data_IF_000464019141
#
_entry.id   IF_000464019141
#
_cell.length_a   1.000
_cell.length_b   1.000
_cell.length_c   1.000
_cell.angle_alpha   90.00
_cell.angle_beta   90.00
_cell.angle_gamma   90.00
#
_symmetry.space_group_name_H-M   'P 1'
#
loop_
_entity.id
_entity.type
_entity.pdbx_description
1 polymer ?
#
# COMPACT_ATOMS: atom_id res chain seq x y z
N UNK A 1 26.96 -5.60 8.72
CA UNK A 1 26.48 -7.18 9.13
C UNK A 1 26.15 -7.63 7.74
N UNK A 2 26.29 -8.46 6.52
CA UNK A 2 25.46 -8.60 5.64
C UNK A 2 24.56 -9.56 5.96
N UNK A 3 23.29 -9.65 5.92
CA UNK A 3 22.52 -10.93 6.17
C UNK A 3 22.89 -11.84 5.32
N UNK A 4 23.60 -13.27 5.90
CA UNK A 4 23.87 -14.14 5.01
C UNK A 4 22.46 -15.64 4.47
N UNK A 5 21.84 -15.26 5.46
CA UNK A 5 20.11 -16.23 5.19
C UNK A 5 18.87 -15.69 6.07
N UNK A 6 18.24 -15.43 4.98
CA UNK A 6 17.03 -15.05 5.17
C UNK A 6 15.91 -16.17 6.75
N UNK A 7 15.86 -15.02 7.32
CA UNK A 7 15.32 -15.95 8.42
C UNK A 7 13.35 -15.72 8.10
N UNK A 8 13.06 -17.23 7.81
CA UNK A 8 11.80 -17.50 7.13
C UNK A 8 10.85 -16.91 8.44
N UNK A 9 11.41 -17.34 9.97
CA UNK A 9 9.61 -16.38 10.98
C UNK A 9 9.74 -15.19 11.44
N UNK A 10 11.03 -14.50 10.69
CA UNK A 10 10.50 -12.97 10.36
C UNK A 10 9.69 -12.55 9.03
N UNK A 11 9.68 -13.15 8.62
CA UNK A 11 9.53 -13.14 6.82
C UNK A 11 7.76 -13.05 6.78
N UNK A 12 7.04 -13.92 7.56
CA UNK A 12 5.57 -13.87 7.67
C UNK A 12 5.07 -12.27 8.60
N UNK A 13 5.56 -11.49 9.49
CA UNK A 13 4.90 -10.50 10.01
C UNK A 13 5.21 -9.56 9.03
N UNK A 14 6.31 -9.45 8.70
CA UNK A 14 6.84 -8.50 7.13
C UNK A 14 5.98 -8.72 6.28
N UNK A 15 5.91 -9.59 5.87
CA UNK A 15 4.73 -10.03 4.43
C UNK A 15 3.39 -9.25 4.53
N UNK A 16 2.82 -10.06 6.01
CA UNK A 16 1.85 -9.34 6.25
C UNK A 16 1.58 -7.87 6.23
N UNK A 17 3.07 -6.87 6.34
CA UNK A 17 2.95 -5.51 6.33
C UNK A 17 2.33 -5.12 4.85
N UNK A 18 3.19 -6.33 3.95
CA UNK A 18 2.63 -5.43 2.24
C UNK A 18 1.00 -5.85 2.11
N UNK A 19 0.34 -6.84 2.59
CA UNK A 19 -1.02 -7.34 2.51
C UNK A 19 -1.69 -6.16 2.89
N UNK A 20 -1.24 -5.75 4.30
CA UNK A 20 -2.26 -4.77 5.03
C UNK A 20 -1.82 -2.89 4.02
N UNK A 21 -0.70 -2.55 3.47
CA UNK A 21 -0.46 -1.53 2.44
C UNK A 21 -1.66 -1.83 1.10
N UNK A 22 -2.21 -3.56 0.53
CA UNK A 22 -2.54 -3.20 -0.21
C UNK A 22 -4.61 -2.33 0.49
N UNK A 23 -4.60 -2.56 1.55
CA UNK A 23 -6.42 -1.85 2.29
C UNK A 23 -6.04 -0.62 1.54
N UNK A 24 -5.32 0.21 1.39
CA UNK A 24 -4.72 1.72 0.77
C UNK A 24 -5.71 1.83 -0.18
N UNK A 25 -4.83 0.88 -1.15
CA UNK A 25 -5.02 0.55 -2.68
C UNK A 25 -6.82 0.53 -2.91
N UNK A 26 -7.44 -0.16 -1.86
CA UNK A 26 -8.98 -0.38 -1.92
C UNK A 26 -9.68 0.82 -2.23
N UNK A 27 -9.47 1.88 -2.09
CA UNK A 27 -10.03 3.54 -1.75
C UNK A 27 -10.70 3.90 -3.61
N UNK A 28 -9.62 3.31 -4.02
CA UNK A 28 -9.61 3.62 -5.40
C UNK A 28 -11.14 2.74 -6.32
N UNK A 29 -11.45 1.50 -6.06
CA UNK A 29 -12.22 1.01 -6.73
C UNK A 29 -14.24 1.03 -5.63
N UNK A 30 -13.34 1.32 -4.30
CA UNK A 30 -14.65 1.58 -3.40
C UNK A 30 -15.66 2.70 -3.68
N UNK A 31 -15.08 4.03 -4.35
CA UNK A 31 -15.19 5.49 -4.60
C UNK A 31 -16.63 5.26 -5.12
N UNK A 32 -16.84 4.01 -6.16
CA UNK A 32 -18.36 4.47 -7.00
C UNK A 32 -19.04 4.22 -5.67
N UNK A 33 -18.95 3.13 -5.22
CA UNK A 33 -19.93 2.57 -3.91
C UNK A 33 -20.52 3.53 -3.08
N UNK A 34 -19.23 4.43 -2.65
CA UNK A 34 -19.12 5.97 -1.69
C UNK A 34 -20.15 6.78 -2.65
N UNK A 35 -19.74 7.13 -4.19
CA UNK A 35 -20.07 8.18 -4.80
C UNK A 35 -21.80 7.84 -4.93
N UNK A 36 -22.37 6.44 -4.54
CA UNK A 36 -23.84 6.12 -4.95
C UNK A 36 -24.66 6.46 -3.72
N UNK A 37 -24.11 6.80 -2.56
CA UNK A 37 -24.41 7.02 -1.41
C UNK A 37 -24.73 8.63 -1.42
N UNK A 38 -24.57 9.24 -2.34
CA UNK A 38 -24.16 10.95 -2.07
C UNK A 38 -24.96 11.39 -3.48
N UNK A 39 -25.51 12.29 -3.55
CA UNK A 39 -26.51 13.19 -4.35
C UNK A 39 -25.18 13.85 -5.45
N UNK A 40 -25.48 13.69 -6.62
CA UNK A 40 -25.09 13.48 -8.05
C UNK A 40 -24.01 14.92 -7.76
N UNK A 41 -24.54 16.43 -7.06
CA UNK A 41 -23.86 17.43 -7.04
C UNK A 41 -22.22 17.06 -6.09
N UNK A 42 -22.31 16.22 -5.34
CA UNK A 42 -21.52 15.99 -4.61
C UNK A 42 -20.45 14.61 -5.02
N UNK A 43 -20.87 14.10 -5.91
CA UNK A 43 -19.94 13.10 -6.56
C UNK A 43 -18.82 13.47 -7.25
N UNK A 44 -18.16 14.44 -7.49
CA UNK A 44 -17.32 15.29 -8.09
C UNK A 44 -16.37 15.14 -6.59
N UNK A 45 -16.55 15.61 -5.59
CA UNK A 45 -16.14 15.37 -4.32
C UNK A 45 -15.84 14.37 -3.79
N UNK A 46 -16.58 13.01 -3.96
CA UNK A 46 -15.99 11.73 -3.73
C UNK A 46 -14.83 11.33 -4.50
N UNK A 47 -14.85 12.00 -5.74
CA UNK A 47 -14.12 11.22 -6.83
C UNK A 47 -12.63 11.88 -6.33
N UNK A 48 -12.24 12.77 -5.14
CA UNK A 48 -10.98 13.09 -4.79
C UNK A 48 -10.74 12.26 -3.46
N UNK A 49 -10.97 11.23 -3.42
CA UNK A 49 -11.26 10.38 -2.37
C UNK A 49 -9.60 9.52 -2.41
N UNK A 50 -9.65 8.88 -3.50
CA UNK A 50 -8.09 8.18 -3.54
C UNK A 50 -7.03 9.32 -3.93
N UNK A 51 -7.24 10.65 -3.80
CA UNK A 51 -6.28 12.04 -4.60
C UNK A 51 -5.93 12.20 -3.12
N UNK A 52 -6.91 12.11 -2.09
CA UNK A 52 -6.40 12.55 -0.74
C UNK A 52 -5.55 11.48 0.20
N UNK A 53 -5.77 10.27 -0.17
CA UNK A 53 -5.19 8.81 0.45
C UNK A 53 -4.19 9.13 0.03
N UNK A 54 -3.60 9.30 -1.43
CA UNK A 54 -2.33 9.12 -2.18
C UNK A 54 -1.30 10.69 -1.62
N UNK A 55 -2.41 11.76 -1.53
CA UNK A 55 -1.09 12.79 -1.10
C UNK A 55 -0.27 12.72 -0.26
N UNK A 56 -0.60 12.48 0.90
CA UNK A 56 0.00 11.76 2.22
C UNK A 56 1.49 11.17 2.38
N UNK A 57 1.38 10.36 0.56
CA UNK A 57 2.86 9.84 0.69
C UNK A 57 4.01 11.25 0.05
N UNK A 58 3.02 11.97 -0.35
CA UNK A 58 3.92 13.04 -1.21
C UNK A 58 4.65 14.12 0.19
N UNK A 59 3.27 14.10 1.12
CA UNK A 59 3.66 15.34 2.53
C UNK A 59 4.67 14.61 3.02
N UNK A 60 4.21 13.24 3.59
CA UNK A 60 4.69 12.63 5.10
C UNK A 60 5.45 11.58 5.07
N UNK A 61 6.37 11.53 3.64
CA UNK A 61 7.32 10.20 3.07
C UNK A 61 8.77 11.11 4.07
N UNK A 62 9.06 11.83 3.51
CA UNK A 62 10.31 12.40 3.97
C UNK A 62 10.21 12.53 5.91
N UNK A 63 9.05 13.09 6.67
CA UNK A 63 9.13 13.20 7.92
C UNK A 63 8.96 11.78 8.58
N UNK A 64 7.83 10.58 7.97
CA UNK A 64 8.10 9.75 8.65
C UNK A 64 9.61 8.94 8.19
N UNK A 65 10.27 9.04 7.14
CA UNK A 65 11.57 8.48 7.11
C UNK A 65 12.33 8.68 8.06
N UNK A 66 12.75 10.05 8.51
CA UNK A 66 13.06 11.08 9.13
C UNK A 66 12.69 10.26 11.04
N UNK A 67 12.14 10.36 10.81
CA UNK A 67 10.82 9.92 12.38
C UNK A 67 11.15 8.02 12.51
N UNK A 68 11.40 7.35 11.48
CA UNK A 68 11.77 6.08 11.38
C UNK A 68 13.51 6.15 11.92
N UNK A 69 14.06 7.15 11.22
CA UNK A 69 15.92 6.94 11.76
C UNK A 69 15.76 6.80 13.02
N UNK A 70 15.15 7.96 13.96
CA UNK A 70 14.70 7.88 15.46
C UNK A 70 14.58 7.09 16.20
N UNK A 71 12.79 6.38 16.05
CA UNK A 71 11.99 5.60 16.58
C UNK A 71 12.30 3.92 15.87
N UNK A 72 12.71 3.93 15.29
CA UNK A 72 12.73 2.45 14.66
C UNK A 72 11.87 1.89 13.68
N UNK A 73 12.09 1.41 12.83
CA UNK A 73 11.54 0.68 11.82
C UNK A 73 10.12 0.26 12.45
N UNK A 74 10.07 -0.75 13.12
CA UNK A 74 9.08 -1.75 13.59
C UNK A 74 7.73 -1.17 14.16
N UNK A 75 8.51 0.30 15.29
CA UNK A 75 7.71 1.40 16.25
C UNK A 75 6.78 1.86 14.79
N UNK A 76 7.65 2.37 13.68
CA UNK A 76 6.61 3.35 12.68
C UNK A 76 6.09 2.58 12.07
N UNK A 77 6.33 1.27 11.83
CA UNK A 77 5.28 0.30 11.01
C UNK A 77 3.85 0.01 12.25
N UNK A 78 4.20 -0.21 13.54
CA UNK A 78 3.20 -0.30 14.36
C UNK A 78 2.16 1.02 14.41
N UNK A 79 3.04 2.09 14.49
CA UNK A 79 2.23 3.43 14.29
C UNK A 79 1.14 3.87 12.98
N UNK A 80 2.11 3.21 11.64
CA UNK A 80 1.15 3.19 10.67
C UNK A 80 0.07 2.35 10.70
N UNK A 81 -0.01 1.20 11.62
CA UNK A 81 -0.64 0.42 11.55
C UNK A 81 -2.32 0.56 12.48
N UNK A 82 -1.86 1.56 13.74
CA UNK A 82 -2.77 2.01 14.40
C UNK A 82 -3.69 3.27 13.84
N UNK A 83 -2.83 4.23 12.90
CA UNK A 83 -3.42 5.09 11.69
C UNK A 83 -4.32 4.73 11.21
N UNK A 84 -4.05 3.16 10.38
CA UNK A 84 -4.57 2.63 8.96
C UNK A 84 -6.30 1.94 10.40
N UNK A 85 -6.25 1.67 11.41
CA UNK A 85 -7.04 0.91 12.32
C UNK A 85 -8.38 2.00 11.86
N UNK A 86 -7.86 3.46 12.68
CA UNK A 86 -8.67 4.58 13.14
C UNK A 86 -9.15 5.04 11.93
N UNK A 87 -8.34 4.95 10.48
CA UNK A 87 -9.28 5.43 9.68
C UNK A 87 -10.35 4.58 8.91
N UNK A 88 -10.32 3.16 9.17
CA UNK A 88 -10.73 2.16 8.62
C UNK A 88 -11.76 2.32 9.23
N UNK A 89 -11.86 2.58 10.41
CA UNK A 89 -12.95 2.54 11.54
C UNK A 89 -13.62 3.62 12.09
N UNK A 90 -12.92 5.28 11.63
CA UNK A 90 -13.87 6.39 11.34
C UNK A 90 -15.20 6.29 10.34
N UNK A 91 -14.84 6.25 9.08
CA UNK A 91 -16.53 6.79 8.38
C UNK A 91 -17.50 4.98 8.83
N UNK A 92 -16.66 3.72 9.47
CA UNK A 92 -18.00 3.19 9.64
C UNK A 92 -18.46 2.99 11.21
N UNK A 93 -17.71 3.83 12.01
CA UNK A 93 -18.46 4.18 13.17
C UNK A 93 -19.88 5.98 13.16
N UNK A 94 -19.31 6.23 11.76
CA UNK A 94 -20.05 7.33 11.49
C UNK A 94 -21.27 6.84 11.11
N UNK A 95 -21.64 5.90 10.79
CA UNK A 95 -22.95 5.10 10.43
C UNK A 95 -22.93 5.56 8.84
N UNK A 96 -23.89 4.59 8.03
CA UNK A 96 -25.11 4.71 7.14
C UNK A 96 -25.52 6.63 7.17
N UNK A 97 -25.32 7.12 5.95
CA UNK A 97 -25.58 8.15 5.19
C UNK A 97 -24.84 9.23 5.65
N UNK A 98 -23.93 8.85 6.30
CA UNK A 98 -23.10 10.04 7.15
C UNK A 98 -22.36 11.09 6.49
N UNK A 99 -22.08 12.31 6.75
CA UNK A 99 -21.16 13.35 5.73
C UNK A 99 -19.90 12.89 4.84
N UNK A 100 -20.24 13.45 3.81
CA UNK A 100 -18.76 13.11 3.22
C UNK A 100 -17.31 13.35 3.89
N UNK A 101 -17.21 14.91 4.92
CA UNK A 101 -16.17 14.52 5.30
C UNK A 101 -15.91 13.53 6.11
N UNK A 102 -16.74 12.31 6.83
CA UNK A 102 -16.21 11.40 7.74
C UNK A 102 -14.86 10.48 6.67
N UNK A 103 -15.57 10.39 5.48
CA UNK A 103 -14.61 9.52 4.50
C UNK A 103 -13.21 10.31 4.07
N UNK A 104 -13.72 11.64 4.41
CA UNK A 104 -12.30 12.17 4.07
C UNK A 104 -11.18 12.05 5.04
N UNK A 105 -11.95 12.21 6.27
CA UNK A 105 -11.06 11.86 7.71
C UNK A 105 -10.62 10.64 7.60
N UNK A 106 -11.08 9.54 7.53
CA UNK A 106 -10.80 8.73 7.83
C UNK A 106 -10.10 7.93 7.01
N UNK A 107 -10.62 7.76 5.49
CA UNK A 107 -9.42 7.96 4.68
C UNK A 107 -8.12 8.74 3.97
N UNK A 108 -8.27 10.16 5.30
CA UNK A 108 -6.68 10.59 5.67
C UNK A 108 -6.23 10.19 6.43
N UNK A 109 -6.54 9.71 7.30
CA UNK A 109 -5.78 9.08 8.22
C UNK A 109 -5.37 7.64 8.22
N UNK A 110 -6.20 6.55 7.05
CA UNK A 110 -5.82 5.73 6.35
C UNK A 110 -4.20 5.81 5.53
N UNK A 111 -4.11 6.74 4.77
CA UNK A 111 -3.19 7.17 3.95
C UNK A 111 -2.04 7.91 4.74
N UNK A 112 -2.25 8.54 5.48
CA UNK A 112 -0.83 9.09 6.93
C UNK A 112 -0.71 7.49 7.06
N UNK A 113 -1.62 6.52 7.96
CA UNK A 113 -1.20 5.45 7.90
C UNK A 113 0.26 4.26 7.12
N UNK A 114 -0.93 4.17 5.57
CA UNK A 114 -0.16 3.83 4.72
C UNK A 114 1.30 4.10 4.64
N UNK A 115 1.51 5.89 4.58
CA UNK A 115 2.65 6.36 4.44
C UNK A 115 3.69 5.82 5.43
N UNK A 116 3.66 5.68 6.26
CA UNK A 116 4.27 5.26 7.82
C UNK A 116 4.64 3.48 7.30
N UNK A 117 3.87 3.21 7.25
CA UNK A 117 3.69 1.29 6.96
C UNK A 117 4.88 1.10 5.61
N UNK A 118 4.77 1.53 4.50
CA UNK A 118 5.02 1.71 3.22
C UNK A 118 6.89 2.16 3.51
N UNK A 119 7.03 3.21 4.37
CA UNK A 119 8.14 3.74 4.89
C UNK A 119 9.22 2.49 5.89
N UNK A 120 8.19 2.09 6.62
CA UNK A 120 9.17 1.64 7.42
C UNK A 120 8.83 -0.59 6.65
N UNK A 121 8.10 -0.88 6.14
CA UNK A 121 8.09 -2.16 6.14
C UNK A 121 9.24 -2.45 4.87
N UNK A 122 9.74 -1.63 4.12
CA UNK A 122 10.92 -2.23 2.78
C UNK A 122 11.99 -1.71 3.48
N UNK A 123 12.05 -1.16 4.50
CA UNK A 123 13.43 -1.04 5.06
C UNK A 123 13.74 -2.25 6.02
N UNK A 124 12.55 -2.58 6.65
CA UNK A 124 12.29 -3.95 7.70
C UNK A 124 12.55 -5.21 7.07
N UNK A 125 12.06 -5.22 5.42
CA UNK A 125 12.64 -6.35 5.00
C UNK A 125 14.10 -6.94 4.47
N UNK A 126 14.65 -5.46 4.44
CA UNK A 126 16.34 -5.44 4.20
C UNK A 126 16.70 -5.64 5.28
N UNK A 127 16.36 -5.67 6.54
CA UNK A 127 17.13 -5.96 7.91
C UNK A 127 17.03 -7.86 7.74
N UNK A 128 16.17 -8.63 6.99
CA UNK A 128 15.70 -9.76 7.18
C UNK A 128 16.19 -10.52 5.83
N UNK A 129 16.96 -9.92 5.06
CA UNK A 129 16.90 -10.42 3.75
C UNK A 129 18.28 -10.03 3.06
N UNK A 130 19.20 -10.93 2.58
CA UNK A 130 20.40 -10.60 1.39
C UNK A 130 20.17 -9.79 0.87
N UNK A 131 21.07 -9.33 0.55
CA UNK A 131 20.77 -7.57 -0.24
C UNK A 131 20.92 -8.53 -2.26
N UNK A 132 21.51 -9.99 -2.25
CA UNK A 132 21.74 -10.17 -3.32
C UNK A 132 19.63 -11.11 -3.99
N UNK A 133 19.23 -11.29 -2.71
CA UNK A 133 17.26 -11.80 -2.93
C UNK A 133 16.28 -10.56 -2.39
N UNK A 134 16.90 -9.43 -2.37
CA UNK A 134 16.34 -8.37 -1.78
C UNK A 134 15.00 -7.97 -2.93
N UNK A 135 15.55 -7.72 -4.15
CA UNK A 135 14.23 -7.41 -5.00
C UNK A 135 13.30 -8.76 -5.20
N UNK A 136 13.66 -10.57 -4.98
CA UNK A 136 12.90 -10.77 -5.17
C UNK A 136 11.91 -10.86 -3.87
N UNK A 137 12.41 -11.08 -3.07
CA UNK A 137 11.77 -10.41 -2.12
C UNK A 137 10.30 -9.05 -1.47
N UNK A 138 11.26 -8.38 -2.44
CA UNK A 138 10.33 -7.14 -2.88
C UNK A 138 8.89 -7.65 -3.43
N UNK A 139 9.59 -7.86 -4.40
CA UNK A 139 8.31 -8.66 -5.57
C UNK A 139 7.58 -9.63 -4.90
N UNK A 140 7.83 -10.45 -3.88
CA UNK A 140 7.23 -11.25 -3.13
C UNK A 140 6.08 -10.56 -1.98
N UNK A 141 6.56 -9.50 -1.53
CA UNK A 141 6.15 -8.25 -1.04
C UNK A 141 4.68 -7.62 -1.96
N UNK A 142 5.07 -7.57 -3.17
CA UNK A 142 3.98 -6.85 -3.81
C UNK A 142 3.01 -7.92 -4.68
N UNK A 143 3.50 -8.95 -4.62
CA UNK A 143 1.92 -10.23 -4.89
C UNK A 143 1.39 -10.21 -3.71
N UNK A 144 1.73 -9.76 -2.27
CA UNK A 144 0.64 -10.01 -1.01
C UNK A 144 0.02 -8.45 -1.01
N UNK A 145 0.35 -7.64 -1.80
CA UNK A 145 -0.66 -6.56 -1.74
C UNK A 145 -1.17 -6.35 -2.92
N UNK A 146 -0.99 -7.27 -3.98
CA UNK A 146 -1.87 -7.62 -4.97
C UNK A 146 -2.89 -8.29 -4.83
N UNK A 147 -2.59 -9.59 -4.05
CA UNK A 147 -3.58 -10.39 -3.45
C UNK A 147 -4.63 -10.23 -2.71
N UNK A 148 -4.45 -8.99 -1.32
CA UNK A 148 -5.63 -8.11 -0.85
C UNK A 148 -6.48 -7.36 -2.09
N UNK A 149 -5.98 -6.52 -2.68
CA UNK A 149 -6.96 -6.21 -3.90
C UNK A 149 -7.52 -7.31 -4.69
N UNK A 150 -7.52 -8.34 -5.07
CA UNK A 150 -7.85 -9.35 -6.05
C UNK A 150 -8.84 -10.19 -4.64
N UNK A 151 -8.67 -10.16 -3.79
CA UNK A 151 -9.66 -10.26 -3.04
C UNK A 151 -10.71 -9.25 -2.50
N UNK A 152 -10.68 -8.15 -2.76
CA UNK A 152 -11.56 -7.10 -3.02
C UNK A 152 -12.62 -7.27 -2.89
N UNK A 153 -13.09 -7.47 -4.43
CA UNK A 153 -14.43 -7.50 -5.17
C UNK A 153 -15.08 -8.81 -5.02
N UNK A 154 -14.94 -10.20 -4.07
CA UNK A 154 -15.39 -11.22 -4.27
C UNK A 154 -15.47 -11.12 -2.76
N UNK A 155 -15.32 -10.58 -1.72
CA UNK A 155 -15.24 -9.85 -0.23
C UNK A 155 -16.55 -9.26 -0.53
N UNK A 156 -16.19 -8.24 -1.31
CA UNK A 156 -17.20 -7.22 -1.00
C UNK A 156 -18.69 -7.54 -1.56
N UNK A 157 -18.54 -8.06 -2.77
CA UNK A 157 -19.68 -9.15 -3.40
C UNK A 157 -20.82 -9.86 -2.13
N UNK A 158 -19.96 -10.57 -1.90
CA UNK A 158 -19.88 -11.65 -0.68
C UNK A 158 -20.61 -11.15 0.64
N UNK A 159 -19.91 -10.19 1.32
CA UNK A 159 -20.46 -8.88 2.29
C UNK A 159 -21.90 -8.46 1.63
N UNK A 160 -22.06 -7.73 0.54
CA UNK A 160 -23.17 -7.52 -0.09
C UNK A 160 -24.39 -8.29 0.11
N UNK A 161 -24.05 -9.60 -0.81
CA UNK A 161 -25.46 -10.26 -0.64
C UNK A 161 -25.93 -11.14 0.40
N UNK A 162 -25.06 -11.28 1.62
CA UNK A 162 -24.85 -11.65 2.64
C UNK A 162 -25.44 -10.32 3.90
N UNK A 163 -24.96 -9.61 4.00
CA UNK A 163 -25.57 -8.33 4.58
C UNK A 163 -26.57 -7.24 4.47
N UNK A 164 -26.49 -6.79 2.60
CA UNK A 164 -26.77 -5.91 2.20
C UNK A 164 -26.10 -4.75 2.33
N UNK A 165 -24.77 -4.67 3.53
CA UNK A 165 -23.87 -3.59 3.36
C UNK A 165 -22.73 -4.22 2.99
N UNK A 166 -21.57 -3.32 1.94
CA UNK A 166 -20.61 -3.25 1.81
C UNK A 166 -19.22 -2.92 3.08
N UNK A 167 -19.94 -1.97 3.93
CA UNK A 167 -19.40 -1.36 4.70
C UNK A 167 -18.80 -2.19 6.00
N UNK A 168 -18.97 -3.48 5.68
CA UNK A 168 -18.36 -4.32 7.03
C UNK A 168 -17.14 -4.72 6.42
N UNK A 169 -16.60 -4.60 5.08
CA UNK A 169 -15.23 -4.27 4.78
C UNK A 169 -14.04 -3.60 5.61
N UNK A 170 -14.71 -2.74 5.78
CA UNK A 170 -13.57 -1.71 6.93
C UNK A 170 -13.47 -2.50 8.03
N UNK A 171 -14.31 -2.58 9.00
CA UNK A 171 -13.83 -3.78 10.28
C UNK A 171 -13.27 -4.94 10.23
N UNK A 172 -13.78 -5.44 9.27
CA UNK A 172 -12.90 -6.55 8.68
C UNK A 172 -11.24 -6.01 8.51
N UNK A 173 -11.04 -5.56 7.61
CA UNK A 173 -9.72 -4.90 7.25
C UNK A 173 -8.79 -4.22 8.76
N UNK A 174 -10.03 -3.48 9.13
CA UNK A 174 -9.19 -3.42 10.76
C UNK A 174 -9.07 -4.29 11.43
N UNK A 175 -9.57 -5.12 11.62
CA UNK A 175 -9.16 -6.57 12.47
C UNK A 175 -8.14 -7.46 12.07
N UNK A 176 -7.90 -7.32 10.61
CA UNK A 176 -6.96 -8.03 9.78
C UNK A 176 -5.50 -7.07 10.46
N UNK A 177 -5.95 -5.38 9.93
CA UNK A 177 -4.64 -4.66 10.53
C UNK A 177 -3.97 -5.11 11.96
N UNK A 178 -4.71 -5.20 13.23
CA UNK A 178 -4.85 -4.96 13.95
C UNK A 178 -4.26 -6.46 14.56
N UNK A 179 -4.61 -7.79 13.60
CA UNK A 179 -3.90 -8.98 13.38
C UNK A 179 -2.53 -8.96 13.30
N UNK A 180 -1.94 -8.55 12.62
CA UNK A 180 -0.74 -8.52 11.84
C UNK A 180 -0.38 -7.25 12.69
N UNK A 181 -0.65 -6.24 13.19
CA UNK A 181 0.08 -5.73 14.23
C UNK A 181 0.41 -6.52 15.62
N UNK A 182 -0.37 -7.17 16.21
CA UNK A 182 -0.09 -8.19 17.34
C UNK A 182 0.81 -9.13 16.83
N UNK A 183 1.02 -9.56 15.48
CA UNK A 183 2.04 -10.35 15.22
C UNK A 183 3.32 -9.92 15.05
N UNK A 184 3.50 -8.69 14.35
CA UNK A 184 4.65 -8.01 14.47
C UNK A 184 5.42 -7.72 15.32
N UNK A 185 4.38 -7.18 16.59
CA UNK A 185 4.16 -6.43 17.90
C UNK A 185 5.66 -8.06 18.44
N UNK A 186 4.95 -8.88 18.74
CA UNK A 186 5.26 -10.78 19.31
C UNK A 186 6.81 -10.72 18.36
N UNK A 187 6.93 -10.33 17.46
CA UNK A 187 8.16 -10.76 16.22
C UNK A 187 9.28 -9.93 17.16
N UNK A 188 10.59 -10.28 17.44
CA UNK A 188 11.24 -9.47 17.41
C UNK A 188 12.22 -9.74 16.44
N UNK A 189 12.30 -8.41 15.47
CA UNK A 189 12.68 -7.91 14.12
C UNK A 189 13.84 -7.44 14.86
N UNK A 190 15.08 -7.84 14.12
CA UNK A 190 16.61 -7.06 14.51
C UNK A 190 16.61 -5.59 13.56
N UNK A 191 16.85 -4.52 14.35
CA UNK A 191 16.85 -3.50 14.10
C UNK A 191 18.50 -2.72 14.22
N UNK A 192 18.94 -2.11 12.95
CA UNK A 192 19.98 -1.79 12.72
C UNK A 192 20.36 -0.54 14.23
N UNK A 193 21.59 -0.30 13.85
CA UNK A 193 21.64 0.62 15.22
C UNK A 193 20.94 2.10 14.99
N UNK A 194 20.19 2.81 15.63
CA UNK A 194 19.85 3.82 15.45
C UNK A 194 21.06 5.09 15.01
N UNK A 195 20.64 5.59 13.77
CA UNK A 195 21.67 6.82 13.02
C UNK A 195 21.25 8.22 13.91
N UNK A 196 22.11 8.39 14.73
CA UNK A 196 21.49 9.70 15.66
C UNK A 196 21.52 10.94 14.30
N UNK A 197 22.21 10.59 13.06
CA UNK A 197 22.09 11.46 11.88
C UNK A 197 20.71 11.44 11.33
N UNK A 198 19.57 12.80 11.64
CA UNK A 198 18.74 12.80 10.34
C UNK A 198 19.58 13.50 9.25
N UNK A 199 19.01 12.35 8.37
CA UNK A 199 19.41 13.20 7.15
C UNK A 199 18.52 14.43 6.98
N UNK A 200 18.66 15.19 6.77
CA UNK A 200 17.87 16.43 6.61
C UNK A 200 16.40 16.77 5.60
N UNK A 201 15.79 17.26 5.51
CA UNK A 201 14.93 17.21 4.55
C UNK A 201 15.66 18.30 3.37
N UNK A 202 16.51 19.06 3.09
CA UNK A 202 16.82 19.76 2.40
C UNK A 202 18.26 18.70 1.72
N UNK A 203 18.96 17.51 2.71
CA UNK A 203 19.82 16.26 1.31
C UNK A 203 18.52 15.59 0.80
N UNK A 204 17.42 15.26 1.08
CA UNK A 204 16.57 14.23 0.52
C UNK A 204 16.16 15.21 -0.69
N UNK A 205 15.65 16.67 -0.79
CA UNK A 205 15.61 17.57 -2.19
C UNK A 205 17.01 17.39 -2.79
N UNK A 206 17.74 17.67 -2.20
CA UNK A 206 19.53 17.51 -3.29
C UNK A 206 19.19 16.43 -3.58
N UNK A 207 18.87 15.18 -3.62
CA UNK A 207 18.83 14.06 -4.26
C UNK A 207 18.02 14.52 -5.95
N UNK A 208 17.06 15.09 -6.04
CA UNK A 208 16.77 15.59 -6.80
C UNK A 208 17.23 16.23 -8.27
N UNK A 209 18.13 16.24 -7.96
CA UNK A 209 18.94 17.19 -8.79
C UNK A 209 19.83 16.13 -9.39
N UNK A 210 19.91 14.75 -9.39
CA UNK A 210 20.45 13.94 -9.88
C UNK A 210 19.47 13.10 -11.01
N UNK A 211 20.10 13.22 -12.05
CA UNK A 211 19.27 12.89 -13.85
C UNK A 211 18.98 11.50 -13.56
N UNK A 212 19.73 10.82 -12.55
CA UNK A 212 19.07 9.30 -12.68
C UNK A 212 17.59 9.11 -11.71
N UNK A 213 17.68 9.68 -10.27
CA UNK A 213 16.92 9.91 -9.43
C UNK A 213 15.48 10.43 -10.00
N UNK A 214 15.58 11.33 -10.63
CA UNK A 214 14.66 12.10 -11.32
C UNK A 214 13.88 11.38 -12.34
N UNK A 215 14.20 10.82 -13.08
CA UNK A 215 14.09 9.93 -14.15
C UNK A 215 12.81 9.03 -13.77
N UNK A 216 13.72 8.07 -12.50
CA UNK A 216 13.20 6.64 -11.68
C UNK A 216 11.95 7.46 -11.07
N UNK A 217 11.69 8.62 -10.71
CA UNK A 217 11.12 9.27 -10.11
C UNK A 217 9.56 9.75 -10.69
N UNK A 218 9.67 9.93 -11.99
CA UNK A 218 8.89 10.08 -12.77
C UNK A 218 8.46 8.55 -13.43
N UNK A 219 9.25 7.91 -13.82
CA UNK A 219 8.56 6.20 -14.23
C UNK A 219 7.65 5.58 -13.03
N UNK A 220 8.10 5.95 -12.09
CA UNK A 220 7.22 5.63 -11.36
C UNK A 220 6.15 6.33 -11.15
N UNK A 221 5.97 7.29 -11.17
CA UNK A 221 4.25 8.41 -11.15
C UNK A 221 3.81 8.10 -12.17
N UNK A 222 4.88 8.04 -13.42
CA UNK A 222 3.64 7.30 -14.62
C UNK A 222 2.89 5.99 -14.34
N UNK A 223 3.94 5.22 -14.20
CA UNK A 223 3.28 3.71 -13.79
C UNK A 223 2.08 3.98 -12.42
N UNK A 224 2.44 4.52 -11.08
CA UNK A 224 1.20 4.56 -10.12
C UNK A 224 0.13 5.27 -11.15
N UNK A 225 0.42 6.36 -12.18
CA UNK A 225 -0.93 7.15 -12.06
C UNK A 225 -1.82 6.35 -13.44
N UNK A 226 -1.18 5.42 -14.10
CA UNK A 226 -1.52 4.31 -14.77
C UNK A 226 -2.22 3.34 -14.50
N UNK A 227 -1.59 2.40 -12.84
CA UNK A 227 -2.31 1.68 -12.02
C UNK A 227 -3.60 2.18 -11.51
N UNK A 228 -3.26 3.04 -10.65
CA UNK A 228 -4.92 3.86 -10.58
C UNK A 228 -5.78 4.39 -11.39
N UNK A 229 -5.15 4.86 -12.53
CA UNK A 229 -6.43 5.60 -13.27
C UNK A 229 -7.09 4.19 -13.99
N UNK A 230 -6.17 2.99 -14.73
CA UNK A 230 -6.90 2.13 -14.84
C UNK A 230 -7.87 1.49 -14.09
N UNK A 231 -7.50 1.48 -13.05
CA UNK A 231 -8.48 0.57 -11.51
C UNK A 231 -9.84 1.21 -11.00
N UNK A 232 -9.36 2.98 -11.13
CA UNK A 232 -10.38 3.68 -11.00
C UNK A 232 -11.56 3.62 -12.16
N UNK A 233 -10.94 3.72 -13.55
CA UNK A 233 -11.86 3.60 -14.45
C UNK A 233 -12.45 2.47 -14.86
N UNK A 234 -11.48 1.61 -14.74
CA UNK A 234 -12.67 -0.42 -14.80
C UNK A 234 -13.79 -0.19 -13.89
N UNK A 235 -13.86 0.65 -12.92
CA UNK A 235 -15.23 0.11 -12.12
C UNK A 235 -16.27 1.46 -12.46
N UNK A 236 -15.85 1.96 -13.55
CA UNK A 236 -17.16 3.02 -13.80
C UNK A 236 -17.08 2.84 -15.56
N UNK A 237 -16.50 2.37 -16.23
CA UNK A 237 -16.69 2.31 -17.55
C UNK A 237 -17.85 1.07 -17.52
N UNK A 238 -17.46 -0.10 -16.95
CA UNK A 238 -18.27 -0.95 -16.41
C UNK A 238 -19.18 -1.07 -15.67
N UNK A 239 -20.64 -0.32 -16.16
CA UNK A 239 -22.12 -0.44 -15.24
C UNK A 239 -22.41 -1.70 -15.44
N UNK A 240 -22.10 -2.69 -15.25
CA UNK A 240 -22.90 -4.19 -15.02
C UNK A 240 -22.05 -5.00 -13.77
N UNK A 241 -22.81 -6.19 -13.57
CA UNK A 241 -22.13 -6.95 -12.76
C UNK A 241 -20.74 -7.94 -13.49
N UNK A 242 -20.72 -7.56 -14.81
CA UNK A 242 -18.96 -7.96 -14.93
C UNK A 242 -18.40 -7.06 -14.52
N UNK A 243 -18.46 -6.05 -13.87
CA UNK A 243 -17.48 -5.20 -13.42
C UNK A 243 -16.53 -5.67 -12.57
N UNK A 244 -16.94 -6.82 -11.68
CA UNK A 244 -16.48 -7.92 -10.27
C UNK A 244 -15.51 -8.63 -11.33
N UNK A 245 -15.69 -9.19 -12.44
CA UNK A 245 -15.13 -9.70 -12.91
C UNK A 245 -13.93 -9.38 -13.73
N UNK A 246 -14.22 -8.11 -14.08
CA UNK A 246 -13.15 -7.06 -14.61
C UNK A 246 -12.09 -6.58 -13.88
N UNK A 247 -12.67 -6.24 -12.86
CA UNK A 247 -11.85 -5.58 -11.37
C UNK A 247 -10.55 -6.78 -10.79
N UNK A 248 -11.34 -7.89 -10.99
CA UNK A 248 -10.42 -9.36 -10.41
C UNK A 248 -9.76 -9.70 -11.79
N UNK A 249 -9.98 -9.85 -12.91
CA UNK A 249 -9.44 -10.02 -13.58
C UNK A 249 -8.08 -8.90 -13.56
N UNK A 250 -8.03 -7.84 -13.95
CA UNK A 250 -7.06 -6.73 -13.92
C UNK A 250 -6.38 -7.11 -12.75
N UNK A 251 -6.34 -7.88 -11.61
CA UNK A 251 -5.75 -7.67 -10.45
C UNK A 251 -5.36 -8.97 -10.57
N UNK A 252 -5.76 -9.78 -11.06
CA UNK A 252 -5.13 -11.54 -11.36
C UNK A 252 -4.12 -11.08 -12.37
N UNK A 253 -4.24 -10.54 -13.97
CA UNK A 253 -3.17 -9.80 -14.70
C UNK A 253 -2.03 -9.36 -14.33
N UNK A 254 -2.27 -8.56 -12.90
CA UNK A 254 -1.29 -7.92 -12.50
C UNK A 254 -0.28 -8.73 -11.60
N UNK A 255 -0.98 -9.62 -10.77
CA UNK A 255 -0.50 -10.78 -10.20
C UNK A 255 0.48 -11.64 -11.02
N UNK A 256 -0.13 -12.50 -11.88
CA UNK A 256 0.60 -12.93 -13.13
C UNK A 256 1.77 -12.68 -14.04
N UNK A 257 1.46 -10.86 -13.80
CA UNK A 257 2.65 -10.06 -14.55
C UNK A 257 3.76 -10.00 -13.37
N UNK A 258 3.72 -9.75 -12.29
CA UNK A 258 4.53 -9.69 -11.08
C UNK A 258 5.47 -10.82 -11.28
N UNK A 259 5.06 -12.16 -11.27
CA UNK A 259 5.11 -13.45 -11.06
C UNK A 259 6.13 -13.72 -12.50
N UNK A 260 5.85 -13.07 -13.47
CA UNK A 260 6.74 -13.62 -14.61
C UNK A 260 7.50 -12.54 -14.80
N UNK A 261 8.01 -11.23 -14.14
CA UNK A 261 8.64 -10.32 -13.85
C UNK A 261 9.63 -10.88 -13.01
N UNK A 262 9.09 -11.53 -11.88
CA UNK A 262 9.93 -11.66 -10.98
C UNK A 262 10.58 -12.96 -11.43
N UNK A 263 10.53 -13.80 -12.36
CA UNK A 263 10.66 -14.64 -12.80
C UNK A 263 11.75 -14.80 -13.88
N UNK A 264 11.47 -13.85 -14.68
CA UNK A 264 12.53 -13.07 -15.70
C UNK A 264 13.82 -12.78 -15.24
N UNK A 265 13.88 -11.90 -13.85
CA UNK A 265 14.75 -11.39 -12.98
C UNK A 265 15.87 -12.27 -12.70
N UNK A 266 15.02 -13.42 -12.18
CA UNK A 266 16.19 -14.64 -11.72
C UNK A 266 16.73 -14.83 -12.64
N UNK A 267 16.19 -14.63 -14.14
CA UNK A 267 17.06 -15.58 -15.10
C UNK A 267 17.83 -14.23 -15.91
N UNK A 268 17.45 -13.00 -15.80
CA UNK A 268 17.85 -12.11 -16.56
C UNK A 268 19.46 -11.37 -15.60
N UNK A 269 20.46 -11.62 -15.86
CA UNK A 269 21.65 -11.79 -14.76
C UNK A 269 21.95 -10.08 -15.05
N UNK A 270 21.55 -9.30 -16.61
CA UNK A 270 22.59 -8.40 -16.77
C UNK A 270 21.89 -7.10 -15.99
N UNK A 271 22.07 -6.49 -15.37
CA UNK A 271 22.43 -5.45 -14.60
C UNK A 271 21.64 -4.35 -15.26
N UNK A 272 21.48 -3.74 -16.40
CA UNK A 272 20.98 -3.01 -17.59
C UNK A 272 19.30 -3.50 -17.35
N UNK A 273 18.97 -4.39 -17.07
CA UNK A 273 17.34 -4.80 -17.40
C UNK A 273 16.87 -4.41 -16.25
N UNK A 274 17.28 -4.90 -14.65
CA UNK A 274 17.29 -4.53 -13.49
C UNK A 274 17.08 -3.52 -12.94
N UNK A 275 17.40 -2.18 -13.96
CA UNK A 275 17.27 -0.94 -13.54
C UNK A 275 15.66 -0.35 -13.55
N UNK A 276 15.07 -0.69 -15.22
CA UNK A 276 13.80 -0.59 -15.48
C UNK A 276 13.16 -1.75 -14.45
N UNK A 277 12.73 -2.98 -14.06
CA UNK A 277 12.15 -3.18 -13.17
C UNK A 277 12.03 -3.49 -11.88
N UNK A 278 13.36 -3.08 -11.66
CA UNK A 278 13.13 -2.24 -10.47
C UNK A 278 12.44 -1.21 -9.67
N UNK A 279 12.63 -0.45 -10.51
CA UNK A 279 11.81 1.01 -10.72
C UNK A 279 10.15 0.75 -10.71
N UNK A 280 9.79 -0.27 -10.92
CA UNK A 280 8.21 -0.53 -11.06
C UNK A 280 7.76 -1.18 -9.31
N UNK A 281 9.05 -1.20 -9.09
CA UNK A 281 8.40 -1.82 -6.92
C UNK A 281 8.31 0.02 -6.17
N UNK A 282 7.62 0.56 -6.09
CA UNK A 282 7.25 1.43 -5.28
C UNK A 282 8.23 1.29 -4.41
N UNK A 283 9.57 1.83 -3.90
CA UNK A 283 10.67 1.80 -2.77
C UNK A 283 10.69 3.74 -2.42
#
# INVERSE_FOLDING_TARGET
MGVERVDRRLLGPVLAGFFIMGFCDMVAPITGRIAAEFPAERQAAVSFLPTMVFLWFLVLSAPFAAWMNRRGRKTTALAGYLLTVAGLLVPYAAGEGCALGWYFAGFGLLGIGNTAIQVAVNPLLATIVPAERMTSYLTVGQIFRNTSLLLLAPIVTGLVAATGSWRLLLPIYAALTVAGGVWLQLTSVPEPPRSGTSVGLAACFGLLKNRAVMLSALGVACFIAADVGIGYLSVRLIDNPSSILTTTGFYACRIVGTIVGAWALVRVRDTKYLGCLLYTSPS
#
